data_IF_960444660187
#
_entry.id   IF_960444660187
#
_cell.length_a   1.000
_cell.length_b   1.000
_cell.length_c   1.000
_cell.angle_alpha   90.00
_cell.angle_beta   90.00
_cell.angle_gamma   90.00
#
_symmetry.space_group_name_H-M   'P 1'
#
loop_
_entity.id
_entity.type
_entity.pdbx_description
1 polymer ?
#
# COMPACT_ATOMS: atom_id res chain seq x y z
N UNK A 1 47.02 15.81 -4.50
CA UNK A 1 46.20 15.65 -5.51
C UNK A 1 45.11 14.52 -5.24
N UNK A 2 45.50 13.14 -5.13
CA UNK A 2 44.54 11.77 -5.23
C UNK A 2 43.57 11.92 -4.39
N UNK A 3 44.00 12.15 -2.45
CA UNK A 3 43.35 12.15 -1.57
C UNK A 3 42.02 13.36 -1.96
N UNK A 4 42.35 14.32 -2.59
CA UNK A 4 41.21 15.34 -2.72
C UNK A 4 40.01 14.49 -3.87
N UNK A 5 40.89 14.13 -5.13
CA UNK A 5 39.63 12.97 -5.51
C UNK A 5 38.98 11.95 -5.03
N UNK A 6 39.76 11.29 -4.13
CA UNK A 6 38.46 10.09 -3.22
C UNK A 6 37.72 10.69 -2.32
N UNK A 7 37.81 11.84 -1.65
CA UNK A 7 36.85 12.85 -1.28
C UNK A 7 36.02 12.96 -1.65
N UNK A 8 36.40 13.74 -3.03
CA UNK A 8 34.78 14.54 -4.01
C UNK A 8 34.09 12.73 -4.32
N UNK A 9 34.74 11.74 -4.36
CA UNK A 9 33.82 10.50 -5.51
C UNK A 9 33.18 9.82 -4.34
N UNK A 10 33.89 10.14 -2.79
CA UNK A 10 32.74 9.98 -1.24
C UNK A 10 31.79 10.43 -1.25
N UNK A 11 31.82 11.64 -1.70
CA UNK A 11 30.76 12.54 -0.94
C UNK A 11 29.52 12.65 -2.18
N UNK A 12 29.73 12.41 -3.50
CA UNK A 12 29.19 11.80 -4.67
C UNK A 12 28.39 11.09 -4.43
N UNK A 13 29.44 9.68 -4.02
CA UNK A 13 28.91 8.57 -3.62
C UNK A 13 27.56 8.61 -2.50
N UNK A 14 27.66 9.80 -1.59
CA UNK A 14 26.67 9.71 -0.62
C UNK A 14 25.40 10.51 -0.98
N UNK A 15 25.20 11.46 -2.05
CA UNK A 15 23.97 12.34 -2.47
C UNK A 15 23.03 10.81 -3.51
N UNK A 16 23.55 10.15 -3.66
CA UNK A 16 22.84 8.97 -4.51
C UNK A 16 21.98 7.81 -3.65
N UNK A 17 21.88 7.81 -2.76
CA UNK A 17 21.20 7.16 -1.71
C UNK A 17 20.10 7.32 -1.13
N UNK A 18 19.40 8.28 -1.52
CA UNK A 18 17.93 8.87 -0.37
C UNK A 18 16.70 9.07 -1.63
N UNK A 19 16.70 8.11 -2.94
CA UNK A 19 15.69 8.36 -3.41
C UNK A 19 14.66 6.78 -4.29
N UNK A 20 15.09 6.03 -3.05
CA UNK A 20 14.10 4.87 -3.38
C UNK A 20 12.97 4.89 -2.71
N UNK A 21 12.32 5.57 -1.82
CA UNK A 21 10.92 5.59 -0.82
C UNK A 21 10.07 6.83 -1.90
N UNK A 22 10.41 7.95 -2.03
CA UNK A 22 10.07 8.48 -3.04
C UNK A 22 9.24 7.88 -4.22
N UNK A 23 9.93 7.08 -5.02
CA UNK A 23 9.75 6.75 -6.06
C UNK A 23 8.58 5.58 -6.14
N UNK A 24 8.09 4.87 -4.71
CA UNK A 24 7.02 3.73 -4.57
C UNK A 24 5.78 4.89 -3.96
N UNK A 25 6.02 5.92 -3.28
CA UNK A 25 4.72 6.58 -3.13
C UNK A 25 4.38 7.34 -3.90
N UNK A 26 5.32 8.23 -4.41
CA UNK A 26 4.31 8.60 -5.99
C UNK A 26 3.44 7.50 -7.31
N UNK A 27 4.28 6.34 -7.16
CA UNK A 27 3.73 5.47 -8.12
C UNK A 27 1.95 4.78 -7.14
N UNK A 28 2.18 4.66 -6.05
CA UNK A 28 1.02 4.74 -5.31
C UNK A 28 -0.18 5.53 -5.33
N UNK A 29 0.07 6.74 -5.06
CA UNK A 29 -0.31 7.93 -5.37
C UNK A 29 -1.16 8.37 -6.35
N UNK A 30 -0.23 8.37 -7.46
CA UNK A 30 -0.95 8.45 -9.24
C UNK A 30 -1.41 7.41 -9.31
N UNK A 31 -1.36 6.16 -9.14
CA UNK A 31 -2.32 5.11 -9.45
C UNK A 31 -3.61 5.09 -8.51
N UNK A 32 -3.81 5.62 -7.34
CA UNK A 32 -4.73 5.73 -7.02
C UNK A 32 -5.42 6.79 -7.48
N UNK A 33 -4.67 7.54 -7.67
CA UNK A 33 -5.52 8.74 -8.14
C UNK A 33 -6.32 8.81 -9.47
N UNK A 34 -5.35 7.75 -10.35
CA UNK A 34 -5.62 7.77 -11.86
C UNK A 34 -6.87 6.77 -11.99
N UNK A 35 -6.85 5.79 -10.70
CA UNK A 35 -8.11 4.80 -10.74
C UNK A 35 -9.54 5.36 -10.11
N UNK A 36 -9.18 5.67 -9.04
CA UNK A 36 -10.22 6.48 -8.23
C UNK A 36 -11.60 7.33 -8.42
N UNK A 37 -9.84 8.53 -8.62
CA UNK A 37 -10.33 10.05 -9.15
C UNK A 37 -11.14 10.57 -8.22
N UNK A 38 -12.52 10.94 -8.40
CA UNK A 38 -13.40 11.83 -7.39
C UNK A 38 -13.88 10.81 -6.64
N UNK A 39 -13.84 9.29 -6.54
CA UNK A 39 -14.14 8.12 -5.82
C UNK A 39 -13.30 8.66 -4.25
N UNK A 40 -11.88 9.24 -4.63
CA UNK A 40 -11.36 9.28 -3.57
C UNK A 40 -12.15 10.05 -2.07
N UNK A 41 -13.04 10.71 -2.95
CA UNK A 41 -13.95 11.94 -1.91
C UNK A 41 -14.71 11.02 -0.74
N UNK A 42 -14.95 9.88 -1.03
CA UNK A 42 -15.95 8.85 -0.22
C UNK A 42 -15.09 7.92 0.46
N UNK A 43 -13.79 8.05 0.51
CA UNK A 43 -12.58 7.35 1.80
C UNK A 43 -11.80 8.33 2.38
N UNK A 44 -11.78 7.51 3.93
CA UNK A 44 -10.70 8.52 4.68
C UNK A 44 -9.42 7.71 4.44
N UNK A 45 -9.40 5.76 4.21
CA UNK A 45 -8.28 5.28 4.47
C UNK A 45 -8.52 4.45 3.09
N UNK A 46 -7.64 3.82 2.69
CA UNK A 46 -7.60 3.10 1.90
C UNK A 46 -5.75 1.95 1.93
N UNK A 47 -6.63 0.88 1.86
CA UNK A 47 -5.38 -0.13 2.53
C UNK A 47 -5.22 -0.53 1.63
N UNK A 48 -3.98 -1.10 0.86
CA UNK A 48 -3.08 -1.82 -0.15
C UNK A 48 -2.56 -3.03 0.68
N UNK A 49 -3.17 -3.99 0.63
CA UNK A 49 -2.77 -5.47 1.28
C UNK A 49 -2.47 -6.39 0.02
N UNK A 50 -1.21 -6.69 -0.10
CA UNK A 50 -0.62 -7.95 -1.46
C UNK A 50 -0.88 -9.67 -0.67
N UNK A 51 -1.34 -10.18 -1.76
CA UNK A 51 -1.35 -11.40 -0.69
C UNK A 51 -1.04 -12.50 -0.95
N UNK A 52 0.52 -11.81 -0.87
CA UNK A 52 1.72 -12.50 -1.39
C UNK A 52 2.87 -11.72 -0.80
N UNK A 53 3.89 -12.29 0.17
CA UNK A 53 4.87 -11.37 1.14
C UNK A 53 5.54 -11.79 2.29
N UNK A 54 5.66 -10.68 3.37
CA UNK A 54 5.54 -10.97 4.66
C UNK A 54 4.34 -11.87 5.38
N UNK A 55 4.17 -12.75 5.67
CA UNK A 55 2.89 -13.72 5.92
C UNK A 55 2.73 -12.90 7.62
N UNK A 56 3.50 -12.75 7.74
CA UNK A 56 2.88 -12.04 9.26
C UNK A 56 2.11 -10.57 9.49
N UNK A 57 2.92 -9.14 8.51
CA UNK A 57 2.11 -8.16 8.05
C UNK A 57 0.89 -8.58 7.58
N UNK A 58 0.68 -9.43 6.73
CA UNK A 58 -0.01 -9.55 6.02
C UNK A 58 -1.21 -10.21 6.89
N UNK A 59 -1.10 -11.24 7.49
CA UNK A 59 -2.40 -11.52 8.60
C UNK A 59 -2.75 -10.74 9.30
N UNK A 60 -1.50 -9.74 10.06
CA UNK A 60 -2.69 -8.60 10.86
C UNK A 60 -3.24 -7.72 9.59
N UNK A 61 -2.88 -7.24 8.36
CA UNK A 61 -3.89 -6.66 7.42
C UNK A 61 -5.04 -7.58 7.00
N UNK A 62 -5.37 -8.65 7.09
CA UNK A 62 -6.63 -9.84 6.85
C UNK A 62 -7.46 -9.41 8.16
N UNK A 63 -7.01 -9.58 9.16
CA UNK A 63 -7.44 -9.61 10.72
C UNK A 63 -8.00 -8.26 10.64
N UNK A 64 -7.51 -7.12 10.41
CA UNK A 64 -8.22 -5.55 10.60
C UNK A 64 -9.27 -5.67 9.64
N UNK A 65 -8.72 -5.87 8.10
CA UNK A 65 -10.04 -5.85 7.30
C UNK A 65 -11.25 -6.74 7.58
N UNK A 66 -11.24 -8.06 8.35
CA UNK A 66 -11.97 -8.88 8.88
C UNK A 66 -13.15 -7.99 9.36
N UNK A 67 -12.55 -7.69 10.64
CA UNK A 67 -12.94 -6.40 11.89
C UNK A 67 -13.40 -5.27 11.21
N UNK A 68 -12.75 -4.53 10.12
CA UNK A 68 -13.32 -3.29 9.83
C UNK A 68 -14.25 -3.06 8.10
N UNK A 69 -14.15 -4.34 7.52
CA UNK A 69 -14.37 -4.50 6.12
C UNK A 69 -16.46 -3.68 5.88
N UNK A 70 -16.89 -3.67 7.33
CA UNK A 70 -18.31 -3.12 7.01
C UNK A 70 -18.11 -1.31 7.28
N UNK A 71 -17.24 -0.92 7.68
CA UNK A 71 -16.91 0.64 7.35
C UNK A 71 -16.93 1.16 5.92
N UNK A 72 -17.52 1.79 5.54
CA UNK A 72 -17.93 2.48 4.21
C UNK A 72 -16.46 3.42 4.09
N UNK A 73 -16.26 3.97 5.00
CA UNK A 73 -14.84 4.93 4.92
C UNK A 73 -13.72 4.45 4.91
N UNK A 74 -13.47 2.97 4.40
CA UNK A 74 -12.40 2.36 4.47
C UNK A 74 -12.60 1.27 3.16
N UNK A 75 -11.43 1.92 2.49
CA UNK A 75 -11.21 0.90 0.63
C UNK A 75 -10.33 -0.18 1.35
N UNK A 76 -10.20 -1.03 0.92
CA UNK A 76 -9.55 -2.17 0.91
C UNK A 76 -9.38 -2.75 -0.56
N UNK A 77 -8.01 -2.84 -1.01
CA UNK A 77 -7.81 -3.03 -2.28
C UNK A 77 -6.50 -4.17 -2.25
N UNK A 78 -6.91 -5.60 -2.44
CA UNK A 78 -5.91 -6.85 -2.59
C UNK A 78 -5.23 -6.79 -3.92
N UNK A 79 -4.19 -6.91 -3.47
CA UNK A 79 -3.20 -6.90 -4.84
C UNK A 79 -2.46 -8.39 -4.82
N UNK A 80 -1.59 -8.89 -5.92
CA UNK A 80 -0.99 -10.12 -6.06
C UNK A 80 -2.15 -11.17 -5.89
N UNK A 81 -3.44 -11.26 -6.33
CA UNK A 81 -4.33 -12.16 -6.10
C UNK A 81 -3.80 -13.62 -6.81
N UNK A 82 -3.32 -14.33 -6.35
CA UNK A 82 -3.00 -15.87 -6.85
C UNK A 82 -4.25 -16.68 -7.18
N UNK A 83 -5.22 -16.25 -6.68
CA UNK A 83 -5.90 -17.72 -6.42
C UNK A 83 -7.41 -16.79 -5.43
N UNK A 84 -8.50 -16.49 -6.51
CA UNK A 84 -9.40 -15.88 -5.57
C UNK A 84 -10.67 -16.79 -4.58
N UNK A 85 -10.28 -18.00 -4.97
CA UNK A 85 -10.93 -19.68 -4.19
C UNK A 85 -9.87 -19.31 -2.45
N UNK A 86 -8.70 -19.05 -2.86
CA UNK A 86 -8.24 -19.06 -1.51
C UNK A 86 -8.27 -18.13 -0.68
N UNK A 87 -8.03 -16.85 -1.38
CA UNK A 87 -8.48 -15.44 -0.61
C UNK A 87 -10.44 -15.55 0.19
N UNK A 88 -10.99 -16.33 -1.03
CA UNK A 88 -12.32 -16.31 -0.65
C UNK A 88 -12.55 -17.20 0.60
N UNK A 89 -11.80 -18.72 0.74
CA UNK A 89 -11.98 -19.37 2.04
C UNK A 89 -11.27 -18.21 3.18
N UNK A 90 -9.75 -17.72 2.98
CA UNK A 90 -9.24 -17.24 4.06
C UNK A 90 -9.97 -15.29 4.69
N UNK A 91 -10.49 -14.82 3.63
CA UNK A 91 -11.13 -14.01 4.25
C UNK A 91 -12.61 -13.73 4.01
N UNK A 92 -13.35 -14.99 3.54
CA UNK A 92 -14.99 -14.71 3.81
C UNK A 92 -15.82 -14.28 2.15
N UNK A 93 -16.19 -15.00 1.54
CA UNK A 93 -16.43 -14.89 0.54
C UNK A 93 -17.51 -13.78 0.07
N UNK A 94 -18.76 -13.51 1.30
CA UNK A 94 -19.24 -12.61 1.60
C UNK A 94 -18.69 -11.12 1.42
N UNK A 95 -17.71 -11.44 2.31
CA UNK A 95 -16.75 -9.99 2.89
C UNK A 95 -15.99 -9.64 1.08
N UNK A 96 -15.79 -10.41 0.72
CA UNK A 96 -15.10 -9.90 -0.74
C UNK A 96 -15.87 -9.69 -1.67
N UNK A 97 -17.35 -9.59 -1.29
CA UNK A 97 -18.12 -8.93 -2.77
C UNK A 97 -18.95 -7.12 -2.01
N UNK A 98 -18.14 -7.19 -1.21
CA UNK A 98 -18.57 -5.99 -0.62
C UNK A 98 -18.20 -4.82 -1.42
N UNK A 99 -19.00 -3.69 -1.43
CA UNK A 99 -18.19 -2.08 -2.20
C UNK A 99 -17.07 -1.45 -2.29
N UNK A 100 -16.41 -1.65 -0.82
CA UNK A 100 -15.39 -0.38 -0.51
C UNK A 100 -14.58 -1.69 -0.98
N UNK A 101 -14.41 -3.02 -1.10
CA UNK A 101 -13.40 -4.12 -1.46
C UNK A 101 -13.46 -4.21 -2.92
N UNK A 102 -11.70 -3.81 -3.16
CA UNK A 102 -10.99 -4.36 -4.56
C UNK A 102 -10.37 -5.26 -4.60
N UNK A 103 -10.55 -6.10 -5.95
CA UNK A 103 -9.36 -7.41 -6.32
C UNK A 103 -8.92 -6.45 -7.39
N UNK A 104 -7.75 -6.35 -7.38
CA UNK A 104 -6.68 -5.93 -7.93
C UNK A 104 -6.17 -7.19 -8.74
N UNK A 105 -6.62 -7.56 -9.54
CA UNK A 105 -6.05 -8.88 -10.83
C UNK A 105 -5.15 -8.53 -11.97
N UNK A 106 -5.10 -7.04 -12.42
CA UNK A 106 -4.37 -6.52 -13.39
C UNK A 106 -2.91 -5.91 -12.64
N UNK A 107 -2.91 -5.75 -10.93
CA UNK A 107 -1.92 -5.51 -10.54
C UNK A 107 -1.51 -4.02 -10.71
N UNK A 108 -2.25 -2.84 -10.92
CA UNK A 108 -2.40 -1.97 -10.91
C UNK A 108 -2.01 -0.77 -9.57
N UNK A 109 -2.00 -1.72 -9.11
CA UNK A 109 -1.09 -1.16 -7.70
C UNK A 109 0.32 -1.85 -7.28
N UNK A 110 0.39 -2.73 -8.07
CA UNK A 110 1.57 -3.56 -7.34
C UNK A 110 2.75 -2.98 -8.21
N UNK A 111 3.98 -2.67 -7.77
CA UNK A 111 5.25 -2.30 -8.71
C UNK A 111 6.35 -3.38 -8.05
N UNK A 112 6.79 -4.28 -8.85
CA UNK A 112 7.35 -5.48 -8.68
C UNK A 112 9.17 -4.88 -8.49
N UNK A 113 9.48 -3.68 -8.53
CA UNK A 113 10.68 -2.73 -8.15
C UNK A 113 10.67 -2.28 -7.11
N UNK A 114 9.59 -2.24 -6.21
CA UNK A 114 9.31 -1.31 -5.17
C UNK A 114 9.41 -2.41 -4.37
N UNK A 115 10.20 -2.57 -3.13
CA UNK A 115 10.65 -3.79 -2.18
C UNK A 115 8.71 -3.26 -0.82
N UNK A 116 8.71 -2.41 -0.95
CA UNK A 116 7.10 -1.95 -0.50
C UNK A 116 5.87 -2.42 -0.84
N UNK A 117 5.79 -2.52 -1.83
CA UNK A 117 4.72 -3.40 -2.46
C UNK A 117 4.39 -4.79 -2.07
N UNK A 118 5.38 -5.55 -1.30
CA UNK A 118 5.15 -6.92 -1.06
C UNK A 118 4.63 -6.55 0.76
N UNK A 119 4.12 -5.23 1.33
CA UNK A 119 4.17 -4.84 2.77
C UNK A 119 2.86 -4.31 2.42
N UNK A 120 1.64 -4.48 3.48
CA UNK A 120 0.76 -3.83 3.66
C UNK A 120 0.44 -2.33 3.92
N UNK A 121 0.22 -1.27 3.03
CA UNK A 121 0.32 0.45 3.10
C UNK A 121 -0.89 0.98 3.52
N UNK A 122 -1.34 1.76 4.17
CA UNK A 122 -2.52 2.79 4.32
C UNK A 122 -1.95 4.39 3.71
N UNK A 123 -3.02 4.43 2.42
CA UNK A 123 -3.55 6.16 2.23
C UNK A 123 -4.01 6.54 3.08
N UNK A 124 -3.62 7.26 3.95
CA UNK A 124 -5.09 8.55 4.37
C UNK A 124 -5.12 10.11 3.00
N UNK A 125 -6.39 9.24 3.45
CA UNK A 125 -7.25 10.48 2.16
C UNK A 125 -8.07 11.55 2.90
N UNK A 126 -7.34 13.17 2.21
CA UNK A 126 -8.11 14.05 2.98
C UNK A 126 -8.83 15.00 2.12
N UNK A 127 -9.85 15.61 1.43
CA UNK A 127 -10.81 15.72 0.76
C UNK A 127 -10.76 15.32 -0.54
N UNK A 128 -9.97 14.01 -0.78
CA UNK A 128 -10.19 13.50 -1.84
C UNK A 128 -8.88 13.30 -2.68
N UNK A 129 -7.83 13.68 -1.72
CA UNK A 129 -6.50 13.49 -2.03
C UNK A 129 -5.30 13.18 -1.12
N UNK A 130 -4.74 12.30 -1.67
CA UNK A 130 -3.74 11.03 -0.75
C UNK A 130 -2.67 12.56 0.36
N UNK A 131 -2.92 12.41 1.83
CA UNK A 131 -2.67 13.18 2.56
C UNK A 131 -1.32 12.44 3.16
N UNK A 132 -1.31 11.42 3.46
CA UNK A 132 -0.28 10.41 3.98
C UNK A 132 -0.46 8.95 3.12
N UNK A 133 1.09 8.23 2.68
CA UNK A 133 1.20 6.86 3.06
C UNK A 133 1.68 6.29 4.22
N UNK A 134 1.13 5.47 5.10
CA UNK A 134 2.14 5.07 6.15
C UNK A 134 2.11 3.16 6.23
N UNK A 135 2.88 2.60 6.76
CA UNK A 135 2.91 1.07 6.86
C UNK A 135 1.73 0.73 8.14
N UNK A 136 1.51 0.20 7.70
CA UNK A 136 -0.01 -0.19 8.73
C UNK A 136 0.27 -0.51 10.40
N UNK A 137 1.20 -0.94 10.76
CA UNK A 137 1.40 -1.13 11.93
C UNK A 137 1.10 0.25 13.21
N UNK A 138 1.43 1.68 12.13
CA UNK A 138 1.08 3.05 12.96
C UNK A 138 -0.08 3.08 12.82
N UNK A 139 -0.45 2.67 11.84
CA UNK A 139 -2.12 3.08 11.81
C UNK A 139 -3.04 2.03 12.95
N UNK A 140 -2.97 0.72 12.95
CA UNK A 140 -2.55 0.02 14.16
C UNK A 140 -2.71 0.68 15.48
N UNK A 141 -2.08 1.00 15.67
CA UNK A 141 -1.54 1.59 17.45
C UNK A 141 -2.78 3.03 17.31
N UNK A 142 -3.33 3.64 16.34
CA UNK A 142 -4.33 4.64 16.42
C UNK A 142 -5.85 3.63 16.79
N UNK A 143 -5.70 3.05 16.48
CA UNK A 143 -7.11 1.96 16.37
C UNK A 143 -7.50 0.84 17.77
N UNK A 144 -6.10 0.89 18.55
CA UNK A 144 -6.33 0.29 19.88
C UNK A 144 -6.44 1.56 21.22
#
# INVERSE_FOLDING_TARGET
MKIKILLYLAIVSLLVCSCCINDYSDKISNALTNQLGKEMKEYDYIFLIPNSGCTGCISEAEYFFKSHVDDMKIKFVFTRIYSRKELAIRLGKSNLQKKNVCLDYENLYFFPECKESMYPVVAKVKNGVIDKLENMDILLSTYK
#
